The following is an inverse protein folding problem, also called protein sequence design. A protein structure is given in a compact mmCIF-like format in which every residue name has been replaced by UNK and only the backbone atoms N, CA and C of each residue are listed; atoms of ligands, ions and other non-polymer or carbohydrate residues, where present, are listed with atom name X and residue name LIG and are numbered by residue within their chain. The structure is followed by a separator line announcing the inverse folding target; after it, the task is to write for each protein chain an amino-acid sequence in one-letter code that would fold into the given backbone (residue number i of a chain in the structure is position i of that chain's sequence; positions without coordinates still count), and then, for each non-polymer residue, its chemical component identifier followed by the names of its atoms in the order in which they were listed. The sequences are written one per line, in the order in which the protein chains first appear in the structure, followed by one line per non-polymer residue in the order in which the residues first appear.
data_IF_222548363924
#
_entry.id   IF_222548363924
#
_cell.length_a   1.000
_cell.length_b   1.000
_cell.length_c   1.000
_cell.angle_alpha   90.00
_cell.angle_beta   90.00
_cell.angle_gamma   90.00
#
_symmetry.space_group_name_H-M   'P 1'
#
loop_
_entity.id
_entity.type
_entity.pdbx_description
1 polymer ?
#
# COMPACT_ATOMS: atom_id res chain seq x y z
N UNK A 1 -8.15 -11.55 23.74
CA UNK A 1 -7.08 -10.79 23.15
C UNK A 1 -7.75 -9.68 22.96
N UNK A 2 -6.09 -8.79 23.27
CA UNK A 2 -6.41 -7.38 23.07
C UNK A 2 -7.41 -6.39 22.21
N UNK A 3 -7.64 -5.27 22.81
CA UNK A 3 -8.54 -4.22 21.83
C UNK A 3 -7.98 -3.68 20.73
N UNK A 4 -8.31 -3.88 19.50
CA UNK A 4 -7.52 -3.41 18.32
C UNK A 4 -8.08 -2.66 17.49
N UNK A 5 -7.70 -1.64 17.41
CA UNK A 5 -8.52 -0.64 16.39
C UNK A 5 -7.46 -0.48 15.19
N UNK A 6 -7.68 0.21 13.58
CA UNK A 6 -7.15 0.04 12.84
C UNK A 6 -7.90 1.53 11.78
N UNK A 7 -7.25 2.70 12.28
CA UNK A 7 -7.75 3.61 11.65
C UNK A 7 -6.74 4.25 10.10
N UNK A 8 -7.47 3.42 8.81
CA UNK A 8 -7.31 3.32 7.29
C UNK A 8 -7.85 3.70 6.19
N UNK A 9 -7.52 4.03 5.36
CA UNK A 9 -8.35 3.82 4.07
C UNK A 9 -8.28 2.70 3.39
N UNK A 10 -8.13 2.48 1.93
CA UNK A 10 -8.29 1.38 1.15
C UNK A 10 -7.14 0.27 1.44
N UNK A 11 -6.77 -1.06 1.61
CA UNK A 11 -5.93 -1.66 1.34
C UNK A 11 -4.82 -1.61 0.43
N UNK A 12 -4.26 -0.24 0.31
CA UNK A 12 -3.41 0.18 -0.98
C UNK A 12 -2.48 0.55 0.00
N UNK A 13 -1.30 0.55 -0.80
CA UNK A 13 0.13 1.04 -0.25
C UNK A 13 0.36 1.35 1.65
N UNK A 14 0.88 2.58 2.12
CA UNK A 14 1.10 2.29 3.28
C UNK A 14 -0.13 2.19 3.84
N UNK A 15 -1.18 2.44 3.56
CA UNK A 15 -2.89 2.61 4.60
C UNK A 15 -3.32 1.09 4.87
N UNK A 16 -2.40 -0.02 3.18
CA UNK A 16 -2.80 -1.24 3.23
C UNK A 16 -2.12 -2.23 4.17
N UNK A 17 -0.82 -1.97 4.34
CA UNK A 17 -0.01 -2.39 5.18
C UNK A 17 -0.16 -3.43 6.38
N UNK A 18 -0.93 -2.65 7.35
CA UNK A 18 -1.83 -3.16 8.74
C UNK A 18 -3.00 -4.53 8.07
N UNK A 19 -3.82 -3.93 7.36
CA UNK A 19 -4.45 -4.52 7.49
C UNK A 19 -4.18 -6.20 6.50
N UNK A 20 -3.02 -6.14 5.77
CA UNK A 20 -2.61 -7.52 5.46
C UNK A 20 -1.88 -7.91 6.32
N UNK A 21 -0.97 -7.26 7.09
CA UNK A 21 -0.23 -8.02 8.66
C UNK A 21 -1.43 -8.90 9.60
N UNK A 22 -2.27 -8.02 10.35
CA UNK A 22 -2.91 -8.03 10.35
C UNK A 22 -3.94 -9.64 10.45
N UNK A 23 -4.05 -9.55 8.38
CA UNK A 23 -4.94 -10.64 8.28
C UNK A 23 -3.96 -11.87 8.29
N UNK A 24 -2.81 -11.59 7.71
CA UNK A 24 -1.81 -12.75 7.62
C UNK A 24 -1.81 -13.55 9.37
N UNK A 25 -1.75 -12.41 10.50
CA UNK A 25 -2.03 -12.99 11.79
C UNK A 25 -3.20 -13.99 12.44
N UNK A 26 -4.48 -13.28 11.64
CA UNK A 26 -5.62 -13.89 11.88
C UNK A 26 -5.86 -13.10 13.15
N UNK A 27 -5.48 -11.98 13.35
CA UNK A 27 -5.96 -10.85 14.44
C UNK A 27 -7.45 -10.24 13.99
N UNK A 28 -8.09 -10.40 14.77
CA UNK A 28 -9.58 -9.71 14.75
C UNK A 28 -9.23 -8.42 15.09
N UNK A 29 -10.06 -7.06 14.55
CA UNK A 29 -9.62 -6.25 14.50
C UNK A 29 -11.19 -4.91 14.13
N UNK A 30 -11.17 -3.98 14.70
CA UNK A 30 -12.01 -2.64 14.51
C UNK A 30 -11.37 -2.21 13.13
N UNK A 31 -12.54 -1.91 12.65
CA UNK A 31 -11.67 -1.56 11.52
C UNK A 31 -12.39 0.57 11.21
N UNK A 32 -11.60 1.40 11.49
CA UNK A 32 -12.12 2.50 11.06
C UNK A 32 -11.95 3.02 9.86
N UNK A 33 -12.67 3.43 8.54
CA UNK A 33 -12.48 3.99 7.18
C UNK A 33 -12.38 5.38 7.78
N UNK A 34 -10.72 5.59 6.98
CA UNK A 34 -10.95 7.56 6.95
C UNK A 34 -10.81 7.23 5.23
N UNK A 35 -11.54 8.11 5.28
CA UNK A 35 -12.00 8.37 3.96
C UNK A 35 -10.61 9.97 3.29
N UNK A 36 -9.27 9.29 2.87
CA UNK A 36 -8.87 10.37 2.34
C UNK A 36 -8.93 11.27 1.10
N UNK A 37 -10.02 11.10 0.10
CA UNK A 37 -10.76 11.86 -0.90
C UNK A 37 -11.55 13.05 0.13
N UNK A 38 -12.17 13.09 1.34
CA UNK A 38 -12.99 13.68 1.91
C UNK A 38 -12.08 14.67 3.56
N UNK A 39 -10.74 14.29 3.08
CA UNK A 39 -9.59 14.79 3.73
C UNK A 39 -10.08 13.88 5.43
N UNK A 40 -10.46 13.28 5.67
CA UNK A 40 -11.08 13.11 6.88
C UNK A 40 -9.25 12.35 8.18
N UNK A 41 -8.79 11.93 7.36
CA UNK A 41 -7.28 12.43 8.03
C UNK A 41 -6.86 14.22 8.61
N UNK A 42 -7.42 14.66 8.30
CA UNK A 42 -7.14 15.97 8.59
C UNK A 42 -8.74 16.63 9.57
N UNK A 43 -9.67 15.93 9.91
CA UNK A 43 -10.80 16.34 10.57
C UNK A 43 -10.09 16.04 12.23
N UNK A 44 -10.16 17.47 12.74
CA UNK A 44 -10.00 17.46 14.40
C UNK A 44 -10.62 16.32 15.12
N UNK A 45 -11.17 15.85 14.90
CA UNK A 45 -11.23 14.45 15.83
C UNK A 45 -10.43 13.33 15.59
N UNK A 46 -9.38 12.93 14.02
CA UNK A 46 -8.79 12.21 14.23
C UNK A 46 -7.30 12.81 14.42
N UNK A 47 -7.12 14.33 14.32
CA UNK A 47 -5.96 14.57 14.66
C UNK A 47 -5.69 14.37 15.91
N UNK A 48 -6.49 14.20 16.64
CA UNK A 48 -6.59 14.12 18.19
C UNK A 48 -6.01 12.26 18.41
N UNK A 49 -6.16 11.64 17.28
CA UNK A 49 -5.38 10.52 17.77
C UNK A 49 -4.26 10.15 17.02
N UNK A 50 -3.94 10.97 15.66
CA UNK A 50 -2.80 10.75 15.29
C UNK A 50 -2.60 12.49 14.54
N UNK A 51 -1.64 13.47 15.53
CA UNK A 51 -1.30 15.10 15.02
C UNK A 51 -0.52 15.21 13.77
N UNK A 52 -0.24 13.93 13.19
CA UNK A 52 0.13 14.42 11.72
C UNK A 52 -0.49 13.62 10.73
N UNK A 53 -1.43 13.47 10.96
CA UNK A 53 -2.89 13.35 10.36
C UNK A 53 -2.45 12.72 8.97
N UNK A 54 -1.79 11.43 9.26
CA UNK A 54 -1.33 10.19 8.02
C UNK A 54 -2.49 8.95 8.69
N UNK A 55 -2.64 8.25 7.11
CA UNK A 55 -2.91 7.04 7.54
C UNK A 55 -1.90 5.92 7.52
N UNK A 56 -1.92 4.54 7.97
CA UNK A 56 -2.89 4.00 8.69
C UNK A 56 -2.18 4.65 10.12
N UNK A 57 -3.38 4.40 11.11
CA UNK A 57 -3.15 4.52 12.68
C UNK A 57 -3.41 3.02 13.36
N UNK A 58 -2.68 2.16 14.31
CA UNK A 58 -3.37 1.40 14.88
C UNK A 58 -3.27 1.79 16.09
N UNK A 59 -4.43 1.41 16.89
CA UNK A 59 -4.45 1.19 18.76
C UNK A 59 -4.40 -0.32 18.65
N UNK A 60 -3.72 -0.35 19.96
CA UNK A 60 -3.71 -1.92 20.79
C UNK A 60 -3.79 -1.34 22.21
N UNK A 61 -4.45 -2.18 22.80
CA UNK A 61 -4.92 -1.75 24.22
C UNK A 61 -4.82 -0.13 24.66
N UNK A 62 -5.39 0.80 24.11
CA UNK A 62 -4.88 2.13 24.05
C UNK A 62 -3.71 2.70 23.92
N UNK A 63 -2.27 1.85 23.27
CA UNK A 63 -1.48 2.30 22.93
C UNK A 63 -1.31 2.50 20.93
N UNK A 64 -1.01 3.92 20.75
CA UNK A 64 -1.03 4.47 19.34
C UNK A 64 -0.26 4.02 18.86
N UNK A 65 -0.23 3.54 17.46
CA UNK A 65 1.30 3.17 16.37
C UNK A 65 0.99 4.11 15.42
N UNK A 66 2.02 4.54 15.21
CA UNK A 66 1.88 5.02 13.76
C UNK A 66 3.31 4.31 12.68
N UNK A 67 3.64 5.03 11.56
CA UNK A 67 4.61 4.78 11.18
C UNK A 67 4.27 3.15 10.77
N UNK A 68 3.40 2.72 8.68
CA UNK A 68 3.43 1.63 8.26
C UNK A 68 4.23 0.46 7.92
N UNK A 69 5.43 0.89 8.29
CA UNK A 69 6.68 -0.36 8.37
C UNK A 69 6.50 -1.20 9.32
N UNK A 70 7.18 -0.31 10.50
CA UNK A 70 7.35 -0.60 12.06
C UNK A 70 6.18 -1.14 13.06
N UNK A 71 4.80 -0.50 12.76
CA UNK A 71 3.62 -1.14 12.81
C UNK A 71 3.13 -2.86 12.21
N UNK A 72 3.53 -2.68 11.15
CA UNK A 72 3.79 -4.13 10.87
C UNK A 72 4.80 -4.79 11.24
N UNK A 73 6.12 -4.44 11.80
CA UNK A 73 6.73 -5.54 12.42
C UNK A 73 5.87 -5.25 13.63
N UNK A 74 5.30 -4.58 14.70
CA UNK A 74 5.00 -4.20 15.74
C UNK A 74 4.14 -6.03 15.89
N UNK A 75 3.28 -5.51 14.87
CA UNK A 75 1.88 -6.78 14.53
C UNK A 75 2.46 -8.35 14.45
N UNK A 76 3.65 -8.34 13.62
CA UNK A 76 4.08 -9.88 13.69
C UNK A 76 4.69 -9.87 14.79
N UNK A 77 5.19 -9.22 15.82
CA UNK A 77 5.50 -9.82 16.78
C UNK A 77 4.45 -9.79 18.24
N UNK A 78 3.74 -8.75 18.22
CA UNK A 78 2.88 -8.71 19.38
C UNK A 78 2.15 -10.30 19.32
N UNK A 79 1.54 -10.35 18.37
CA UNK A 79 0.62 -11.11 17.68
C UNK A 79 0.93 -12.84 17.55
N UNK A 80 0.27 -13.75 18.28
CA UNK A 80 0.74 -14.84 17.66
C UNK A 80 0.23 -15.47 16.16
N UNK A 81 0.96 -16.42 15.50
CA UNK A 81 0.45 -17.17 13.94
C UNK A 81 2.27 -17.04 13.59
N UNK A 82 1.98 -17.09 11.85
CA UNK A 82 2.89 -16.84 11.54
C UNK A 82 3.84 -15.20 11.90
N UNK A 83 5.43 -16.04 12.02
CA UNK A 83 6.50 -15.14 11.59
C UNK A 83 5.97 -14.32 10.48
N UNK A 84 6.95 -12.90 10.75
CA UNK A 84 6.40 -12.18 9.38
C UNK A 84 8.42 -11.85 8.82
N UNK A 85 8.59 -11.88 10.57
CA UNK A 85 9.79 -11.41 10.77
C UNK A 85 10.93 -12.73 10.46
N UNK A 86 11.94 -12.72 10.28
CA UNK A 86 12.64 -14.08 10.12
C UNK A 86 13.48 -13.83 11.48
N UNK A 87 13.73 -14.56 12.19
CA UNK A 87 14.62 -15.27 13.17
C UNK A 87 16.07 -15.09 12.85
N UNK A 88 16.69 -15.46 11.92
CA UNK A 88 18.10 -15.13 11.54
C UNK A 88 18.38 -13.69 11.31
N UNK A 89 19.44 -13.59 11.88
CA UNK A 89 20.11 -11.72 11.88
C UNK A 89 20.21 -11.09 10.47
N UNK A 90 20.69 -11.91 9.44
CA UNK A 90 20.81 -11.55 8.23
C UNK A 90 19.86 -11.42 7.44
N UNK A 91 18.92 -12.33 7.63
CA UNK A 91 17.67 -12.39 6.57
C UNK A 91 17.01 -11.40 7.61
N UNK A 92 16.91 -11.14 8.50
CA UNK A 92 16.29 -9.83 9.18
C UNK A 92 16.39 -8.58 8.57
N UNK A 93 18.09 -8.13 8.50
CA UNK A 93 18.56 -7.39 7.75
C UNK A 93 18.40 -7.17 6.27
N UNK A 94 18.21 -8.33 5.91
CA UNK A 94 17.49 -8.04 3.94
C UNK A 94 16.24 -7.58 3.94
N UNK A 95 15.58 -8.46 4.90
CA UNK A 95 13.89 -7.95 5.38
C UNK A 95 14.09 -6.38 5.41
N UNK A 96 14.44 -5.90 6.12
CA UNK A 96 14.10 -4.77 7.02
C UNK A 96 15.23 -3.73 5.30
N UNK A 97 15.91 -4.29 4.88
CA UNK A 97 16.56 -3.16 3.74
C UNK A 97 15.78 -3.31 2.95
N UNK A 98 14.98 -4.63 1.94
CA UNK A 98 13.60 -4.21 1.23
C UNK A 98 12.82 -3.32 1.63
N UNK A 99 12.09 -3.39 2.90
CA UNK A 99 10.92 -2.61 3.22
C UNK A 99 11.34 -1.03 3.61
N UNK A 100 12.68 -0.58 3.66
CA UNK A 100 13.46 0.74 3.78
C UNK A 100 13.16 1.07 1.91
N UNK A 101 13.78 0.09 1.09
CA UNK A 101 14.00 0.09 -0.17
C UNK A 101 12.37 0.57 -0.75
N UNK A 102 11.43 0.11 -0.56
CA UNK A 102 10.38 0.04 -0.70
C UNK A 102 9.35 1.69 -0.26
N UNK A 103 9.61 2.12 0.90
CA UNK A 103 9.35 3.28 1.42
C UNK A 103 9.88 4.72 0.66
N UNK A 104 11.38 4.20 0.21
CA UNK A 104 11.85 5.52 -0.51
C UNK A 104 11.66 5.25 -2.11
N UNK A 105 10.99 3.97 -2.91
CA UNK A 105 10.54 4.17 -3.76
C UNK A 105 9.04 4.44 -3.94
N UNK A 106 8.30 4.61 -3.07
CA UNK A 106 7.17 4.66 -2.52
C UNK A 106 6.43 5.81 -3.25
N UNK A 107 7.18 7.46 -3.04
CA UNK A 107 7.27 8.46 -3.35
C UNK A 107 7.12 8.25 -5.34
N UNK A 108 7.71 7.66 -6.21
CA UNK A 108 7.31 7.69 -7.84
C UNK A 108 6.00 7.34 -7.41
N UNK A 109 5.29 5.78 -6.64
CA UNK A 109 4.20 5.67 -6.57
C UNK A 109 3.00 6.43 -6.59
N UNK A 110 3.25 7.61 -5.28
CA UNK A 110 2.90 8.42 -4.96
C UNK A 110 2.16 9.85 -6.24
N UNK A 111 3.29 10.10 -7.16
CA UNK A 111 3.46 10.65 -8.29
C UNK A 111 2.48 9.83 -9.38
N UNK A 112 2.17 8.83 -9.33
CA UNK A 112 1.42 8.17 -10.67
C UNK A 112 0.48 7.84 -10.22
N UNK A 113 0.07 7.24 -8.57
CA UNK A 113 -1.02 7.39 -8.18
C UNK A 113 -2.25 8.59 -8.15
N UNK A 114 -1.73 10.08 -7.78
CA UNK A 114 -2.44 11.09 -7.55
C UNK A 114 -2.45 11.36 -9.08
N UNK A 115 -1.78 11.41 -10.26
CA UNK A 115 -2.01 11.94 -11.20
C UNK A 115 -3.07 10.55 -12.01
N UNK A 116 -3.05 9.68 -11.88
CA UNK A 116 -3.99 8.51 -12.55
C UNK A 116 -5.62 8.49 -11.53
N UNK A 117 -5.37 8.52 -9.96
CA UNK A 117 -6.27 7.71 -9.65
C UNK A 117 -6.91 9.11 -8.57
N UNK A 118 -6.13 9.48 -7.63
CA UNK A 118 -6.48 9.93 -6.29
C UNK A 118 -7.06 11.90 -6.79
N UNK A 119 -5.64 12.12 -7.54
CA UNK A 119 -6.04 13.64 -8.08
C UNK A 119 -7.64 13.64 -8.86
N UNK A 120 -7.85 13.02 -9.62
CA UNK A 120 -9.20 13.05 -10.68
C UNK A 120 -10.27 13.28 -9.08
N UNK A 121 -10.19 12.19 -8.41
CA UNK A 121 -11.33 12.35 -7.46
C UNK A 121 -11.35 13.27 -6.29
N UNK A 122 -10.17 13.55 -6.14
CA UNK A 122 -9.87 15.01 -5.24
C UNK A 122 -10.81 16.91 -6.55
N UNK A 123 -10.78 16.13 -7.44
CA UNK A 123 -10.71 17.79 -8.36
C UNK A 123 -12.04 17.86 -8.50
N UNK A 124 -12.91 16.64 -8.16
CA UNK A 124 -14.47 16.53 -8.15
C UNK A 124 -15.06 17.84 -7.34
N UNK A 125 -14.29 17.88 -6.19
CA UNK A 125 -14.64 18.96 -5.30
C UNK A 125 -14.77 19.84 -5.55
N UNK A 126 -15.45 21.39 -5.15
CA UNK A 126 -15.45 22.41 -5.26
C UNK A 126 -14.11 23.22 -5.07
N UNK A 127 -13.45 24.31 -5.79
CA UNK A 127 -12.40 24.83 -5.46
C UNK A 127 -12.40 25.50 -3.95
N UNK A 128 -13.12 26.04 -3.99
CA UNK A 128 -13.10 27.15 -2.48
C UNK A 128 -12.99 25.81 -1.20
N UNK A 129 -14.11 24.52 -1.17
CA UNK A 129 -13.85 23.65 -0.16
C UNK A 129 -12.51 22.85 -0.04
N UNK A 130 -12.41 22.56 -1.37
CA UNK A 130 -10.55 22.05 -1.35
C UNK A 130 -9.65 22.62 -0.56
N UNK A 131 -9.17 23.70 -1.40
CA UNK A 131 -8.64 25.40 -0.26
C UNK A 131 -8.75 24.94 0.99
N UNK A 132 -9.96 25.45 1.34
CA UNK A 132 -9.99 24.75 2.86
C UNK A 132 -9.67 23.52 4.00
N UNK A 133 -9.94 22.41 3.09
CA UNK A 133 -9.94 21.22 3.33
C UNK A 133 -7.72 21.20 3.59
N UNK A 134 -7.19 21.56 2.18
CA UNK A 134 -5.76 21.43 2.36
C UNK A 134 -5.27 22.22 3.25
N UNK A 135 -5.99 23.29 3.80
CA UNK A 135 -5.72 24.53 5.21
C UNK A 135 -5.45 23.93 6.37
N UNK A 136 -6.48 22.89 6.51
CA UNK A 136 -6.43 21.55 7.78
C UNK A 136 -5.32 21.21 7.90
N UNK A 137 -4.37 20.48 6.50
CA UNK A 137 -3.23 19.66 6.67
C UNK A 137 -1.76 20.41 7.69
N UNK A 138 -1.71 19.74 8.72
CA UNK A 138 -1.24 19.89 9.67
C UNK A 138 0.72 20.72 9.31
N UNK A 139 1.41 20.26 8.37
CA UNK A 139 2.31 20.20 8.18
C UNK A 139 2.82 21.52 6.36
N UNK A 140 3.10 22.42 6.20
CA UNK A 140 3.33 23.28 5.44
C UNK A 140 4.05 21.99 4.09
N UNK A 141 4.61 21.24 4.40
CA UNK A 141 5.18 20.24 3.36
C UNK A 141 4.35 19.81 2.71
N UNK A 142 3.77 18.86 3.76
CA UNK A 142 2.35 18.46 3.04
C UNK A 142 1.20 19.08 2.18
N UNK A 143 0.50 20.22 3.10
CA UNK A 143 -0.41 21.30 2.22
C UNK A 143 0.57 21.54 0.77
N UNK A 144 1.38 21.51 0.42
CA UNK A 144 2.11 22.09 -0.52
C UNK A 144 2.36 20.85 -1.90
N UNK A 145 2.62 19.41 -1.14
CA UNK A 145 2.41 18.59 -1.76
C UNK A 145 0.85 18.15 -1.91
N UNK A 146 -0.02 17.96 -1.62
CA UNK A 146 -1.37 18.10 -1.35
C UNK A 146 -1.84 19.28 -2.54
N UNK A 147 -1.96 20.56 -2.78
CA UNK A 147 -2.31 21.52 -3.45
C UNK A 147 -1.57 21.09 -4.71
N UNK A 148 -0.33 20.56 -4.60
CA UNK A 148 0.57 20.35 -6.21
C UNK A 148 -0.76 19.11 -6.98
N UNK A 149 -0.74 18.34 -6.17
CA UNK A 149 -0.82 16.97 -6.14
C UNK A 149 -2.51 17.10 -6.89
N UNK A 150 -3.45 17.84 -6.22
CA UNK A 150 -4.84 17.89 -6.41
C UNK A 150 -5.06 18.65 -7.99
N UNK A 151 -4.04 19.68 -8.32
CA UNK A 151 -4.04 20.45 -9.20
C UNK A 151 -3.60 20.20 -10.42
N UNK A 152 -3.29 18.28 -10.67
CA UNK A 152 -3.01 17.80 -11.36
C UNK A 152 -1.35 18.42 -12.02
N UNK A 153 -0.30 19.05 -11.66
CA UNK A 153 0.14 19.86 -11.81
C UNK A 153 1.96 19.25 -12.10
N UNK A 154 1.75 17.68 -12.61
CA UNK A 154 2.81 16.99 -12.78
C UNK A 154 3.31 17.00 -14.35
N UNK A 155 4.43 17.47 -14.32
CA UNK A 155 4.76 17.73 -16.14
C UNK A 155 4.88 16.15 -16.45
N UNK A 156 4.85 16.41 -17.68
CA UNK A 156 5.65 14.88 -18.27
C UNK A 156 7.12 14.20 -17.84
N UNK A 157 7.51 15.00 -17.91
CA UNK A 157 9.28 15.20 -17.09
C UNK A 157 9.09 14.38 -15.56
N UNK A 158 8.45 14.93 -14.72
CA UNK A 158 7.74 13.69 -13.58
C UNK A 158 7.28 12.73 -13.65
N UNK A 159 6.26 12.70 -14.35
CA UNK A 159 5.42 11.37 -15.06
C UNK A 159 6.68 10.29 -16.16
N UNK A 160 7.49 10.85 -16.30
CA UNK A 160 8.10 10.22 -16.93
C UNK A 160 9.41 9.31 -16.01
N UNK A 161 9.83 10.07 -15.44
CA UNK A 161 10.78 10.34 -14.16
C UNK A 161 10.44 9.36 -13.51
N UNK A 162 9.33 9.12 -12.99
CA UNK A 162 8.13 8.30 -11.80
C UNK A 162 8.30 6.77 -12.50
N UNK A 163 7.56 6.23 -14.00
CA UNK A 163 7.59 5.93 -14.62
C UNK A 163 9.01 4.98 -14.49
N UNK A 164 9.92 5.54 -14.86
CA UNK A 164 11.30 4.90 -14.99
C UNK A 164 12.05 4.33 -13.75
N UNK A 165 11.80 5.51 -12.97
CA UNK A 165 12.34 4.58 -11.19
C UNK A 165 11.46 3.17 -10.53
N UNK A 166 10.17 3.60 -11.31
CA UNK A 166 9.66 2.22 -11.09
C UNK A 166 9.90 1.43 -11.73
N UNK A 167 10.43 1.15 -12.86
CA UNK A 167 10.38 -0.04 -13.94
C UNK A 167 12.07 -0.46 -13.54
N UNK A 168 12.79 0.82 -13.00
CA UNK A 168 13.71 0.11 -12.24
C UNK A 168 14.24 -0.49 -11.11
N UNK A 169 13.04 -0.27 -10.45
CA UNK A 169 12.91 -0.87 -9.25
C UNK A 169 12.21 -2.49 -9.33
N UNK A 170 10.94 -2.27 -10.53
CA UNK A 170 10.08 -3.68 -10.32
C UNK A 170 11.60 -4.72 -11.22
N UNK A 171 12.45 -4.39 -11.76
CA UNK A 171 13.53 -4.62 -12.78
C UNK A 171 14.32 -6.07 -11.78
N UNK A 172 14.90 -4.78 -10.32
CA UNK A 172 15.33 -5.15 -9.45
C UNK A 172 14.51 -6.33 -8.58
N UNK A 173 13.43 -6.35 -8.23
CA UNK A 173 12.89 -6.75 -7.95
C UNK A 173 12.79 -7.81 -8.46
N UNK A 174 12.76 -8.56 -9.72
CA UNK A 174 12.54 -9.93 -10.84
C UNK A 174 13.38 -10.42 -10.88
N UNK A 175 14.56 -9.43 -10.71
CA UNK A 175 16.29 -10.29 -10.90
C UNK A 175 16.33 -11.03 -9.30
N UNK A 176 15.83 -10.53 -8.42
CA UNK A 176 15.67 -10.88 -6.93
C UNK A 176 15.35 -11.72 -6.88
N UNK A 177 13.72 -12.28 -7.36
CA UNK A 177 12.64 -13.15 -7.44
C UNK A 177 12.78 -14.22 -8.03
N UNK A 178 13.89 -14.14 -9.34
CA UNK A 178 14.60 -14.96 -10.04
C UNK A 178 15.27 -16.12 -9.28
N UNK A 179 16.01 -15.65 -8.15
CA UNK A 179 16.81 -16.02 -7.25
C UNK A 179 15.88 -17.22 -6.19
N UNK A 180 14.76 -16.87 -5.93
CA UNK A 180 14.20 -17.18 -4.95
C UNK A 180 12.83 -16.76 -4.80
N UNK A 181 11.53 -17.57 -4.33
CA UNK A 181 10.32 -17.31 -4.33
C UNK A 181 9.57 -15.84 -3.68
N UNK A 182 10.55 -15.51 -2.70
CA UNK A 182 10.59 -14.28 -1.88
C UNK A 182 11.61 -13.49 -1.97
N UNK A 183 11.38 -12.19 -1.68
CA UNK A 183 12.25 -10.99 -1.89
C UNK A 183 13.41 -11.32 -0.65
N UNK A 184 12.86 -12.01 0.34
CA UNK A 184 14.18 -12.56 1.04
C UNK A 184 14.79 -13.90 1.40
N UNK A 185 14.27 -14.84 1.06
CA UNK A 185 14.42 -16.20 0.88
C UNK A 185 13.42 -16.84 0.70
N UNK A 186 13.66 -18.22 0.95
CA UNK A 186 11.82 -19.33 0.63
C UNK A 186 11.01 -18.70 1.56
N UNK A 187 10.44 -18.04 2.19
CA UNK A 187 9.85 -17.87 3.14
C UNK A 187 9.31 -16.03 2.49
N UNK A 188 7.43 -16.23 2.49
CA UNK A 188 7.10 -14.76 2.63
C UNK A 188 7.28 -13.92 4.50
N UNK A 189 8.22 -12.86 3.96
CA UNK A 189 8.46 -12.21 5.01
C UNK A 189 7.43 -10.64 4.79
N UNK A 190 7.57 -9.88 6.28
CA UNK A 190 7.17 -8.57 5.80
C UNK A 190 7.93 -7.95 4.87
N UNK A 191 9.01 -8.22 4.27
CA UNK A 191 9.65 -7.42 2.73
C UNK A 191 8.40 -7.54 1.18
N UNK A 192 7.53 -8.89 1.67
CA UNK A 192 7.38 -9.57 0.41
C UNK A 192 5.65 -8.65 0.90
N UNK A 193 5.24 -8.41 2.32
CA UNK A 193 4.12 -7.56 2.57
C UNK A 193 4.29 -5.97 2.26
N UNK A 194 4.66 -5.74 2.59
CA UNK A 194 4.86 -4.43 2.19
C UNK A 194 5.83 -3.71 1.01
N UNK A 195 6.36 -4.81 0.53
CA UNK A 195 6.11 -4.80 -1.10
C UNK A 195 5.22 -4.75 -2.26
N UNK A 196 4.41 -6.07 -1.84
CA UNK A 196 2.99 -6.38 -2.46
C UNK A 196 1.88 -4.99 -2.33
N UNK A 197 1.68 -4.51 -0.47
CA UNK A 197 0.58 -3.23 -0.61
C UNK A 197 0.90 -1.93 -1.50
N UNK A 198 2.23 -2.10 -1.82
CA UNK A 198 2.55 -0.78 -2.80
C UNK A 198 2.74 -0.82 -4.05
N UNK A 199 2.66 -2.12 -4.76
CA UNK A 199 3.66 -2.43 -6.11
C UNK A 199 2.71 -3.46 -7.08
N UNK A 200 1.38 -3.89 -5.89
CA UNK A 200 0.48 -4.98 -6.53
C UNK A 200 -0.22 -4.51 -7.72
N UNK A 201 -0.36 -3.32 -7.93
CA UNK A 201 -1.31 -2.62 -9.29
C UNK A 201 -0.25 -2.05 -10.41
N UNK A 202 1.27 -2.41 -10.31
CA UNK A 202 2.07 -2.35 -11.31
C UNK A 202 1.55 -2.75 -12.89
N UNK A 203 0.94 -3.50 -13.01
CA UNK A 203 0.43 -4.49 -13.98
C UNK A 203 -0.82 -3.66 -14.98
N UNK A 204 -1.43 -2.94 -14.36
CA UNK A 204 -2.35 -2.33 -14.72
C UNK A 204 -1.99 -0.47 -14.75
N UNK A 205 -0.97 -0.12 -13.84
CA UNK A 205 -0.66 1.22 -14.17
C UNK A 205 0.60 1.66 -14.89
N UNK A 206 1.46 0.95 -14.72
CA UNK A 206 2.94 0.91 -15.57
C UNK A 206 3.20 -0.38 -16.51
N UNK A 207 2.09 -0.94 -17.97
CA UNK A 207 2.11 -2.02 -17.78
C UNK A 207 3.38 -2.07 -18.93
N UNK A 208 4.28 -1.11 -19.12
CA UNK A 208 5.24 -1.05 -19.99
C UNK A 208 6.33 -1.75 -19.03
N UNK A 209 6.21 -1.96 -18.02
CA UNK A 209 6.88 -1.97 -17.44
C UNK A 209 7.12 -3.43 -16.42
N UNK A 210 5.45 -3.80 -16.21
CA UNK A 210 5.15 -4.40 -15.68
C UNK A 210 4.39 -5.92 -16.03
N UNK A 211 4.52 -6.18 -17.59
CA UNK A 211 3.65 -7.13 -18.01
C UNK A 211 4.88 -8.92 -17.75
N UNK A 212 4.38 -9.52 -18.28
CA UNK A 212 4.79 -11.04 -17.70
C UNK A 212 6.15 -11.38 -18.79
N UNK A 213 6.05 -10.59 -20.18
CA UNK A 213 7.49 -10.89 -20.92
C UNK A 213 8.39 -10.48 -20.36
N UNK A 214 8.20 -8.98 -19.95
CA UNK A 214 9.56 -8.29 -18.93
C UNK A 214 9.67 -8.69 -18.08
N UNK A 215 9.30 -8.98 -16.92
CA UNK A 215 9.13 -9.53 -15.35
C UNK A 215 8.61 -10.14 -15.04
N UNK A 216 8.98 -11.70 -15.15
CA UNK A 216 8.42 -13.17 -15.27
C UNK A 216 8.32 -13.19 -13.61
N UNK A 217 9.08 -13.37 -13.09
CA UNK A 217 9.57 -13.77 -11.94
C UNK A 217 8.33 -12.76 -10.69
N UNK A 218 8.81 -11.53 -11.18
CA UNK A 218 7.61 -10.48 -10.42
C UNK A 218 5.99 -10.74 -10.37
N UNK A 219 5.55 -11.30 -11.65
CA UNK A 219 4.15 -11.35 -12.00
C UNK A 219 3.91 -12.90 -11.17
N UNK A 220 4.68 -14.06 -11.09
CA UNK A 220 4.80 -15.07 -10.61
C UNK A 220 5.11 -14.90 -8.70
N UNK A 221 5.40 -14.00 -8.20
CA UNK A 221 5.37 -13.54 -6.97
C UNK A 221 4.28 -12.86 -6.63
N UNK A 222 3.36 -11.94 -7.78
CA UNK A 222 2.50 -11.73 -7.23
C UNK A 222 1.45 -12.47 -7.34
N UNK A 223 1.17 -13.40 -8.86
CA UNK A 223 0.44 -14.91 -8.08
C UNK A 223 0.39 -15.06 -6.74
N UNK A 224 1.74 -15.71 -6.11
CA UNK A 224 1.87 -16.03 -5.07
C UNK A 224 1.40 -16.06 -3.96
N UNK A 225 1.30 -14.26 -3.55
CA UNK A 225 0.81 -13.60 -2.92
C UNK A 225 -0.71 -12.98 -3.30
N UNK A 226 -1.12 -13.10 -4.22
CA UNK A 226 -2.62 -12.80 -4.57
C UNK A 226 -3.73 -14.30 -4.27
N UNK A 227 -2.29 -15.75 -4.30
CA UNK A 227 -3.29 -16.89 -3.67
C UNK A 227 -3.24 -17.52 -2.43
N UNK A 228 -2.67 -16.37 -1.32
CA UNK A 228 -3.11 -15.95 0.52
C UNK A 228 -3.99 -15.96 0.29
N UNK A 229 -5.05 -16.82 1.26
CA UNK A 229 -6.05 -16.52 2.46
C UNK A 229 -6.32 -15.07 2.44
N UNK A 230 -5.52 -14.77 3.33
CA UNK A 230 -4.81 -13.38 3.67
C UNK A 230 -5.37 -12.10 3.12
N UNK A 231 -4.63 -12.05 1.82
CA UNK A 231 -4.80 -11.20 0.40
C UNK A 231 -5.83 -11.12 0.17
N UNK A 232 -6.90 -12.29 -0.15
CA UNK A 232 -7.95 -12.34 -0.84
C UNK A 232 -9.02 -11.65 0.12
N UNK A 233 -9.41 -11.92 1.63
CA UNK A 233 -9.69 -11.21 2.44
C UNK A 233 -9.53 -10.17 2.90
N UNK A 234 -8.74 -9.55 2.59
CA UNK A 234 -8.58 -8.27 2.65
C UNK A 234 -9.26 -7.30 1.63
N UNK A 235 -8.77 -7.70 0.85
CA UNK A 235 -9.61 -7.10 -0.62
C UNK A 235 -10.82 -7.07 -0.45
N UNK A 236 -11.31 -8.52 0.07
CA UNK A 236 -12.84 -8.50 -0.22
C UNK A 236 -14.08 -7.62 1.11
N UNK A 237 -13.18 -7.03 1.69
CA UNK A 237 -13.56 -5.79 2.73
C UNK A 237 -13.07 -4.61 2.06
N UNK A 238 -12.51 -4.58 1.38
CA UNK A 238 -12.13 -3.10 0.31
C UNK A 238 -13.19 -2.43 -0.01
N UNK A 239 -13.65 -0.95 -0.22
CA UNK A 239 -14.97 -0.47 -0.85
C UNK A 239 -14.32 0.06 -2.08
N UNK A 240 -13.87 0.86 -2.77
CA UNK A 240 -13.40 0.65 -3.96
C UNK A 240 -12.32 0.43 -4.98
N UNK A 241 -11.26 -0.01 -4.38
CA UNK A 241 -10.38 -0.64 -4.29
C UNK A 241 -10.37 -2.39 -4.43
N UNK A 242 -10.91 -2.73 -3.42
CA UNK A 242 -11.36 -4.13 -3.94
C UNK A 242 -11.09 -4.92 -5.50
N UNK A 243 -12.41 -4.03 -6.05
CA UNK A 243 -12.59 -4.36 -7.31
C UNK A 243 -11.57 -4.14 -8.74
N UNK A 244 -10.43 -2.84 -8.54
CA UNK A 244 -9.29 -3.07 -8.91
C UNK A 244 -8.04 -4.07 -8.76
N UNK A 245 -7.96 -4.81 -7.27
CA UNK A 245 -7.30 -6.03 -7.25
C UNK A 245 -7.45 -7.07 -7.56
N UNK A 246 -9.08 -7.23 -7.79
CA UNK A 246 -9.55 -8.41 -8.21
C UNK A 246 -9.30 -8.56 -9.92
N UNK A 247 -9.42 -7.35 -10.48
CA UNK A 247 -9.14 -7.27 -12.33
C UNK A 247 -7.44 -7.20 -12.10
N UNK A 248 -6.34 -7.09 -11.63
CA UNK A 248 -5.15 -7.53 -11.73
C UNK A 248 -5.15 -9.05 -11.43
N UNK A 249 -5.65 -9.51 -10.68
CA UNK A 249 -5.55 -11.23 -9.59
C UNK A 249 -6.14 -11.75 -11.26
N UNK A 250 -7.58 -11.46 -11.81
CA UNK A 250 -7.77 -12.07 -13.27
C UNK A 250 -6.65 -11.61 -14.19
N UNK A 251 -6.25 -10.68 -14.66
CA UNK A 251 -5.29 -10.57 -15.55
C UNK A 251 -4.09 -11.07 -15.86
N UNK A 252 -3.31 -11.36 -14.76
CA UNK A 252 -2.29 -12.25 -14.03
C UNK A 252 -2.43 -13.88 -13.89
N UNK A 253 -3.81 -13.85 -14.26
CA UNK A 253 -4.60 -15.52 -14.49
C UNK A 253 -4.51 -16.23 -12.50
N UNK A 254 -4.49 -15.44 -11.79
CA UNK A 254 -4.97 -15.92 -10.24
C UNK A 254 -6.58 -16.47 -10.01
N UNK A 255 -7.66 -15.68 -10.94
CA UNK A 255 -8.63 -15.48 -10.53
C UNK A 255 -9.22 -15.85 -11.97
N UNK A 256 -10.19 -16.50 -11.97
CA UNK A 256 -11.02 -16.52 -13.64
C UNK A 256 -11.64 -15.47 -13.98
N UNK A 257 -11.38 -14.71 -15.53
CA UNK A 257 -12.51 -14.08 -16.29
C UNK A 257 -13.55 -13.77 -15.33
N UNK A 258 -14.13 -12.42 -15.69
CA UNK A 258 -15.22 -12.34 -14.97
C UNK A 258 -16.68 -13.41 -15.78
N UNK A 259 -17.55 -13.94 -16.12
CA UNK A 259 -18.19 -14.60 -16.63
C UNK A 259 -19.26 -13.21 -17.20
N UNK A 260 -20.09 -13.46 -18.39
CA UNK A 260 -20.30 -12.43 -19.07
C UNK A 260 -21.93 -12.16 -18.21
N UNK A 261 -21.65 -10.61 -17.74
CA UNK A 261 -22.78 -9.60 -17.35
C UNK A 261 -24.32 -10.44 -17.50
N UNK A 262 -24.86 -11.09 -16.38
CA UNK A 262 -25.68 -11.46 -16.46
C UNK A 262 -27.16 -10.26 -15.98
#
# INVERSE_FOLDING_TARGET
MGNVHVYTWEPNSNAGKPLFALAEKGVAFEYHYINLTDFEQHAPEYLKINPAGTVPTLIHDGQVFTESTPMCEYISTAFPGISLVPEDPRARYRMRWWCRQVDINAAALSVLGWHTFLGPMVRQKPPEELERLIARIPTKERRLFWKTASQATFTEEQLANARARVGTWVARMDARLAESPYLVGPEYTLADLVAFANFYALPLTVPEHASEERVPHYIEWLRRIYRRPATLATYANARSLGRRAFQIARSIGVLPPEGPSS
#
